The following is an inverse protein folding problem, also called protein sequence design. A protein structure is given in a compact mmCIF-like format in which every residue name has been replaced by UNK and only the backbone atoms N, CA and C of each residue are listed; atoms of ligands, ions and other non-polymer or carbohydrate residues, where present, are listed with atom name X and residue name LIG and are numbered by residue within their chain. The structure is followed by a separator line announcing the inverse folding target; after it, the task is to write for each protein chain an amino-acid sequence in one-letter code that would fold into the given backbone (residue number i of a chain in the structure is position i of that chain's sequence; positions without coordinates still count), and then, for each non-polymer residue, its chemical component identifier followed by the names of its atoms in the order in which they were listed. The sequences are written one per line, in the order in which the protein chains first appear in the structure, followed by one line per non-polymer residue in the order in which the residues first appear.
data_IF_409406538199
#
_entry.id   IF_409406538199
#
_cell.length_a   1.000
_cell.length_b   1.000
_cell.length_c   1.000
_cell.angle_alpha   90.00
_cell.angle_beta   90.00
_cell.angle_gamma   90.00
#
_symmetry.space_group_name_H-M   'P 1'
#
loop_
_entity.id
_entity.type
_entity.pdbx_description
1 polymer ?
#
# COMPACT_ATOMS: atom_id res chain seq x y z
N UNK A 1 4.08 14.54 -5.11
CA UNK A 1 4.00 12.37 -5.32
C UNK A 1 2.73 12.23 -4.58
N UNK A 2 1.79 11.65 -5.27
CA UNK A 2 0.48 10.97 -5.18
C UNK A 2 0.99 9.70 -4.65
N UNK A 3 0.48 9.14 -3.85
CA UNK A 3 0.58 7.08 -3.77
C UNK A 3 0.41 6.70 -4.80
N UNK A 4 0.13 6.87 -5.74
CA UNK A 4 0.13 5.83 -7.12
C UNK A 4 1.73 6.02 -7.64
N UNK A 5 2.32 7.39 -7.30
CA UNK A 5 3.30 7.38 -7.94
C UNK A 5 4.59 6.98 -7.31
N UNK A 6 4.19 6.85 -5.73
CA UNK A 6 5.13 6.31 -4.66
C UNK A 6 5.22 4.36 -4.92
N UNK A 7 4.09 3.81 -5.39
CA UNK A 7 3.99 2.60 -5.40
C UNK A 7 4.49 2.13 -6.92
N UNK A 8 4.25 3.00 -8.17
CA UNK A 8 4.99 2.90 -9.15
C UNK A 8 6.66 2.98 -9.17
N UNK A 9 6.89 3.54 -7.98
CA UNK A 9 8.57 3.46 -7.81
C UNK A 9 8.82 2.38 -7.11
N UNK A 10 7.98 2.23 -6.11
CA UNK A 10 8.43 0.90 -5.79
C UNK A 10 7.96 -0.34 -6.19
N UNK A 11 7.12 -0.34 -7.36
CA UNK A 11 7.07 -1.61 -8.13
C UNK A 11 8.53 -1.66 -9.41
N UNK A 12 9.16 -0.37 -9.50
CA UNK A 12 10.09 -0.65 -10.22
C UNK A 12 11.25 -0.67 -9.47
N UNK A 13 11.17 -0.71 -8.19
CA UNK A 13 12.19 -1.52 -7.13
C UNK A 13 12.65 -2.59 -7.60
N UNK A 14 11.54 -3.20 -7.28
CA UNK A 14 10.77 -4.78 -6.55
C UNK A 14 11.21 -5.54 -8.05
N UNK A 15 10.69 -4.75 -9.41
CA UNK A 15 11.36 -5.62 -10.40
C UNK A 15 9.79 -6.55 -10.88
N UNK A 16 9.01 -6.63 -9.67
CA UNK A 16 7.75 -7.56 -9.98
C UNK A 16 6.21 -7.21 -10.12
N UNK A 17 5.85 -7.83 -10.95
CA UNK A 17 4.38 -8.10 -11.38
C UNK A 17 3.66 -8.02 -10.18
N UNK A 18 3.55 -8.52 -9.13
CA UNK A 18 2.84 -8.89 -7.99
C UNK A 18 4.07 -8.62 -6.87
N UNK A 19 3.91 -8.11 -5.73
CA UNK A 19 4.10 -8.35 -4.61
C UNK A 19 3.52 -7.85 -3.43
N UNK A 20 3.73 -8.04 -1.97
CA UNK A 20 3.40 -7.41 -0.78
C UNK A 20 4.33 -6.29 -0.27
N UNK A 21 3.71 -5.72 0.57
CA UNK A 21 4.37 -4.17 0.91
C UNK A 21 3.47 -3.56 2.23
N UNK A 22 4.46 -2.71 2.90
CA UNK A 22 4.40 -1.99 4.14
C UNK A 22 3.76 -0.49 3.53
N UNK A 23 3.24 -0.30 4.34
CA UNK A 23 3.10 1.73 4.14
C UNK A 23 4.24 2.24 4.00
N UNK A 24 5.03 1.56 4.89
CA UNK A 24 6.46 2.02 5.69
C UNK A 24 7.41 2.22 4.14
N UNK A 25 7.16 1.18 3.37
CA UNK A 25 7.81 0.57 1.44
C UNK A 25 7.94 1.61 1.02
N UNK A 26 6.49 2.90 1.45
CA UNK A 26 6.87 3.49 0.56
C UNK A 26 7.19 5.38 0.87
N UNK A 27 8.07 4.82 1.53
CA UNK A 27 8.85 5.89 2.28
C UNK A 27 10.27 5.46 2.02
N UNK A 28 11.28 6.34 2.23
CA UNK A 28 12.98 6.62 2.28
C UNK A 28 13.01 6.09 3.93
N UNK A 29 13.69 5.50 4.66
CA UNK A 29 14.14 5.18 5.87
C UNK A 29 14.30 6.61 6.27
N UNK A 30 14.47 8.22 5.63
CA UNK A 30 15.22 8.84 6.33
C UNK A 30 13.45 9.78 6.44
N UNK A 31 12.85 9.48 5.41
CA UNK A 31 11.04 10.65 5.00
C UNK A 31 10.51 9.84 6.08
N UNK A 32 10.80 8.15 6.86
CA UNK A 32 10.04 8.05 7.53
C UNK A 32 10.28 8.56 8.84
N UNK A 33 11.87 8.38 9.35
CA UNK A 33 12.11 8.62 10.54
C UNK A 33 11.89 10.21 10.74
N UNK A 34 11.61 10.57 9.91
CA UNK A 34 11.37 12.41 9.96
C UNK A 34 9.64 12.69 10.35
N UNK A 35 9.04 11.50 9.70
CA UNK A 35 7.70 11.72 10.09
C UNK A 35 7.45 11.31 11.27
N UNK A 36 6.48 12.13 12.25
CA UNK A 36 5.88 11.90 13.48
C UNK A 36 4.98 10.63 13.50
N UNK A 37 4.73 10.04 14.39
CA UNK A 37 3.41 9.06 14.48
C UNK A 37 2.25 9.52 14.29
N UNK A 38 1.88 10.68 14.38
CA UNK A 38 0.43 11.59 14.01
C UNK A 38 0.50 11.63 12.81
N UNK A 39 1.61 12.37 11.97
CA UNK A 39 1.30 12.14 10.69
C UNK A 39 1.50 10.83 9.53
N UNK A 40 2.15 9.62 10.01
CA UNK A 40 2.03 8.04 9.66
C UNK A 40 0.66 8.03 9.73
N UNK A 41 -0.15 8.19 10.85
CA UNK A 41 -1.37 7.46 11.07
C UNK A 41 -2.28 8.40 10.16
N UNK A 42 -2.20 9.46 10.07
CA UNK A 42 -2.99 10.42 9.21
C UNK A 42 -2.73 9.84 7.66
N UNK A 43 -1.44 10.01 7.27
CA UNK A 43 -1.23 9.58 5.68
C UNK A 43 -1.83 8.16 5.49
N UNK A 44 -1.45 7.45 6.16
CA UNK A 44 -1.92 5.82 6.41
C UNK A 44 -3.64 6.04 6.08
N UNK A 45 -4.17 6.53 6.95
CA UNK A 45 -5.69 6.72 6.80
C UNK A 45 -6.02 7.31 5.59
N UNK A 46 -5.57 8.48 5.20
CA UNK A 46 -5.60 9.02 3.37
C UNK A 46 -5.23 8.01 2.36
N UNK A 47 -4.25 7.10 2.60
CA UNK A 47 -3.96 6.13 1.96
C UNK A 47 -4.69 5.05 1.98
N UNK A 48 -5.30 4.61 3.33
CA UNK A 48 -6.59 3.53 2.66
C UNK A 48 -8.18 4.08 2.21
N UNK A 49 -7.99 5.33 2.56
CA UNK A 49 -9.36 6.02 2.17
C UNK A 49 -9.03 6.39 0.57
N UNK A 50 -8.01 6.42 -0.16
CA UNK A 50 -7.78 6.72 -1.21
C UNK A 50 -7.58 4.76 -2.22
N UNK A 51 -6.85 3.69 -1.37
CA UNK A 51 -6.12 2.73 -1.74
C UNK A 51 -7.71 1.76 -2.70
N UNK A 52 -8.70 2.16 -2.75
CA UNK A 52 -9.77 1.79 -3.24
C UNK A 52 -10.10 2.47 -4.81
N UNK A 53 -9.29 3.42 -4.96
CA UNK A 53 -8.93 4.55 -6.30
C UNK A 53 -7.73 4.43 -6.87
N UNK A 54 -7.11 3.74 -6.12
CA UNK A 54 -5.49 3.60 -6.41
C UNK A 54 -6.08 1.81 -7.45
N UNK A 55 -5.67 1.74 -8.85
CA UNK A 55 -5.37 0.17 -9.34
C UNK A 55 -4.81 -0.22 -9.21
N UNK A 56 -4.97 -1.64 -8.99
CA UNK A 56 -4.17 -2.76 -8.73
C UNK A 56 -3.71 -3.22 -7.34
N UNK A 57 -3.91 -1.75 -6.34
CA UNK A 57 -3.13 -2.45 -4.67
C UNK A 57 -4.87 -3.08 -4.35
N UNK A 58 -4.72 -4.17 -3.41
CA UNK A 58 -5.75 -4.49 -2.55
C UNK A 58 -4.81 -4.20 -1.02
N UNK A 59 -5.92 -4.14 0.10
CA UNK A 59 -5.94 -4.90 1.11
C UNK A 59 -5.66 -5.93 1.47
N UNK A 60 -4.86 -6.85 1.74
CA UNK A 60 -4.72 -8.18 1.89
C UNK A 60 -6.05 -8.61 2.83
N UNK A 61 -6.23 -9.67 3.39
CA UNK A 61 -7.46 -10.25 4.15
C UNK A 61 -7.07 -10.40 5.50
N UNK A 62 -5.63 -10.79 5.77
CA UNK A 62 -5.53 -10.77 7.14
C UNK A 62 -4.97 -9.49 7.47
N UNK A 63 -4.95 -8.25 6.54
CA UNK A 63 -4.90 -6.48 7.16
C UNK A 63 -6.48 -6.20 7.55
N UNK A 64 -7.49 -6.65 6.88
CA UNK A 64 -8.95 -6.46 7.22
C UNK A 64 -9.29 -6.95 8.13
N UNK A 65 -9.13 -7.74 8.71
CA UNK A 65 -9.48 -8.20 9.87
C UNK A 65 -8.47 -7.63 11.22
N UNK A 66 -7.60 -7.52 11.07
CA UNK A 66 -6.36 -6.26 11.95
C UNK A 66 -6.72 -5.21 11.82
N UNK A 67 -7.67 -4.56 10.77
CA UNK A 67 -8.11 -2.77 10.77
C UNK A 67 -8.85 -3.02 11.46
N UNK A 68 -10.03 -3.87 12.04
CA UNK A 68 -10.84 -3.87 12.94
C UNK A 68 -10.00 -3.37 15.04
N UNK A 69 -8.53 -4.00 14.70
CA UNK A 69 -7.84 -3.47 15.99
C UNK A 69 -6.86 -2.55 15.67
N UNK A 70 -6.95 -1.80 15.24
CA UNK A 70 -5.77 -0.38 15.16
C UNK A 70 -4.61 -0.79 15.12
N UNK A 71 -4.19 -1.79 14.37
CA UNK A 71 -2.59 -1.87 14.35
C UNK A 71 -2.16 -1.67 12.75
N UNK A 72 -1.18 -0.29 13.06
CA UNK A 72 -0.24 -0.04 12.47
C UNK A 72 1.03 -1.32 11.82
N UNK A 73 1.31 -1.46 11.00
CA UNK A 73 1.93 -2.36 10.25
C UNK A 73 0.67 -3.17 8.95
N UNK A 74 0.04 -2.51 8.67
CA UNK A 74 -1.03 -3.47 7.48
C UNK A 74 0.07 -3.68 6.43
N UNK A 75 -0.21 -5.21 5.95
CA UNK A 75 0.63 -5.54 4.44
C UNK A 75 -0.77 -5.38 3.33
N UNK A 76 -0.03 -4.27 2.60
CA UNK A 76 -0.49 -4.53 0.94
C UNK A 76 -0.29 -5.11 0.24
N UNK A 77 -1.16 -5.24 -1.17
CA UNK A 77 -1.14 -6.48 -1.93
C UNK A 77 -0.90 -5.48 -3.56
N UNK A 78 0.23 -5.20 -4.13
CA UNK A 78 0.30 -4.46 -5.32
C UNK A 78 -0.12 -6.13 -6.45
N UNK A 79 -1.02 -6.14 -7.16
CA UNK A 79 -1.02 -7.22 -8.10
C UNK A 79 -1.56 -6.43 -9.48
N UNK A 80 -0.28 -6.21 -10.21
CA UNK A 80 -1.06 -5.99 -11.48
C UNK A 80 -1.45 -7.54 -12.31
N UNK A 81 -2.78 -7.62 -11.73
CA UNK A 81 -3.69 -8.81 -12.45
C UNK A 81 -3.08 -8.27 -13.92
N UNK A 82 -3.09 -9.32 -14.85
CA UNK A 82 -3.26 -9.27 -16.20
C UNK A 82 -4.90 -9.42 -15.88
N UNK A 83 -5.55 -8.68 -16.58
CA UNK A 83 -7.35 -8.77 -17.30
C UNK A 83 -7.48 -9.64 -17.61
N UNK A 84 -8.01 -11.19 -17.35
CA UNK A 84 -7.39 -12.77 -18.02
C UNK A 84 -7.71 -13.48 -16.24
N UNK A 85 -8.39 -13.97 -15.91
CA UNK A 85 -9.09 -14.95 -15.94
C UNK A 85 -10.44 -14.64 -15.35
N UNK A 86 -12.02 -14.22 -16.04
CA UNK A 86 -12.92 -14.71 -15.92
C UNK A 86 -13.98 -14.30 -16.71
N UNK A 87 -14.00 -14.38 -18.13
CA UNK A 87 -15.07 -13.93 -18.52
C UNK A 87 -16.17 -15.22 -18.99
N UNK A 88 -16.89 -15.46 -17.56
CA UNK A 88 -17.58 -16.65 -17.98
C UNK A 88 -19.63 -15.71 -17.65
#
# INVERSE_FOLDING_TARGET
MTFTERIQALRSSIGRTSFSFRFEDLFTEEEWLEMSVKQRTRQEREFIAQIDRIPRVRMTFSSAEHYKFKLYNQEYQYNEVKKNFKAV
#
